data_IF_175311399176
#
_entry.id   IF_175311399176
#
_cell.length_a   1.000
_cell.length_b   1.000
_cell.length_c   1.000
_cell.angle_alpha   90.00
_cell.angle_beta   90.00
_cell.angle_gamma   90.00
#
_symmetry.space_group_name_H-M   'P 1'
#
loop_
_entity.id
_entity.type
_entity.pdbx_description
1 polymer ?
#
# COMPACT_ATOMS: atom_id res chain seq x y z
N UNK A 1 44.23 -26.82 3.74
CA UNK A 1 43.24 -25.72 2.54
C UNK A 1 43.26 -24.32 3.37
N UNK A 2 43.82 -23.59 2.89
CA UNK A 2 43.65 -22.09 3.43
C UNK A 2 42.28 -21.47 2.45
N UNK A 3 41.59 -21.15 2.95
CA UNK A 3 40.31 -20.67 2.10
C UNK A 3 40.10 -18.98 2.19
N UNK A 4 40.46 -18.38 0.99
CA UNK A 4 40.56 -16.97 1.21
C UNK A 4 39.73 -16.62 1.46
N UNK A 5 39.45 -15.80 3.22
CA UNK A 5 38.33 -15.01 3.73
C UNK A 5 37.87 -14.23 3.12
N UNK A 6 39.12 -13.10 1.96
CA UNK A 6 38.42 -11.81 1.54
C UNK A 6 37.25 -12.01 0.93
N UNK A 7 36.93 -12.63 0.11
CA UNK A 7 35.52 -13.34 -1.02
C UNK A 7 34.50 -13.04 -0.44
N UNK A 8 34.64 -13.78 0.82
CA UNK A 8 33.09 -13.58 1.68
C UNK A 8 32.87 -12.32 2.28
N UNK A 9 33.38 -11.47 2.69
CA UNK A 9 33.22 -10.08 3.10
C UNK A 9 31.85 -9.14 1.63
N UNK A 10 32.33 -9.67 0.84
CA UNK A 10 32.18 -9.27 -0.41
C UNK A 10 30.33 -9.35 -0.88
N UNK A 11 30.23 -10.14 -0.48
CA UNK A 11 29.17 -10.93 -0.44
C UNK A 11 27.80 -10.76 -0.11
N UNK A 12 27.83 -10.00 1.71
CA UNK A 12 27.52 -9.50 2.63
C UNK A 12 26.50 -8.10 1.99
N UNK A 13 27.34 -7.20 1.46
CA UNK A 13 27.03 -6.31 1.12
C UNK A 13 25.86 -6.01 -0.21
N UNK A 14 25.60 -7.27 -1.24
CA UNK A 14 24.78 -7.52 -2.05
C UNK A 14 23.52 -7.36 -1.30
N UNK A 15 23.24 -8.23 -0.18
CA UNK A 15 21.91 -8.15 0.50
C UNK A 15 21.14 -6.90 1.31
N UNK A 16 21.49 -5.74 1.45
CA UNK A 16 21.32 -4.75 1.40
C UNK A 16 20.55 -3.91 0.00
N UNK A 17 19.12 -4.68 -0.20
CA UNK A 17 18.76 -4.78 -1.09
C UNK A 17 17.71 -3.09 -0.60
N UNK A 18 17.69 -2.20 -1.15
CA UNK A 18 17.14 -1.07 -0.47
C UNK A 18 15.93 -1.48 -0.99
N UNK A 19 14.89 -1.60 -0.17
CA UNK A 19 13.86 -1.84 -0.39
C UNK A 19 13.04 -0.49 -0.27
N UNK A 20 12.55 -0.14 -1.79
CA UNK A 20 11.98 1.04 -2.32
C UNK A 20 10.70 1.08 -2.33
N UNK A 21 9.94 0.62 -0.52
CA UNK A 21 8.81 0.67 -0.06
C UNK A 21 8.76 1.09 1.32
N UNK A 22 8.40 2.27 1.77
CA UNK A 22 8.47 2.83 3.08
C UNK A 22 7.34 2.17 3.70
N UNK A 23 6.35 2.08 5.10
CA UNK A 23 5.60 1.90 5.35
C UNK A 23 5.02 3.05 6.47
N UNK A 24 4.48 3.52 6.87
CA UNK A 24 3.77 4.55 7.93
C UNK A 24 2.91 4.83 7.99
N UNK A 25 3.00 4.79 9.54
CA UNK A 25 1.36 4.53 10.35
C UNK A 25 0.89 5.70 11.13
N UNK A 26 -0.29 5.97 10.93
CA UNK A 26 -0.76 6.67 12.07
C UNK A 26 -1.19 6.13 13.15
N UNK A 27 -0.92 7.41 14.31
CA UNK A 27 -0.99 6.76 15.71
C UNK A 27 -2.37 6.78 16.40
N UNK A 28 -3.03 6.92 15.51
CA UNK A 28 -4.39 7.07 15.76
C UNK A 28 -5.44 5.58 15.03
N UNK A 29 -5.97 5.02 16.07
CA UNK A 29 -6.32 3.26 15.38
C UNK A 29 -7.68 3.48 15.51
N UNK A 30 -8.54 4.90 15.73
CA UNK A 30 -9.79 5.06 15.26
C UNK A 30 -10.01 5.96 14.83
N UNK A 31 -10.84 6.30 13.50
CA UNK A 31 -11.89 7.21 12.94
C UNK A 31 -12.21 8.23 13.65
N UNK A 32 -11.92 9.75 13.43
CA UNK A 32 -11.87 10.49 14.44
C UNK A 32 -13.59 10.86 14.32
N UNK A 33 -14.76 11.04 14.35
CA UNK A 33 -16.07 10.93 14.72
C UNK A 33 -16.26 12.25 14.25
N UNK A 34 -15.43 13.60 14.74
CA UNK A 34 -15.42 14.81 13.96
C UNK A 34 -15.03 14.99 12.55
N UNK A 35 -14.37 13.98 12.10
CA UNK A 35 -14.00 14.53 10.65
C UNK A 35 -15.12 13.79 10.08
N UNK A 36 -15.89 14.63 9.49
CA UNK A 36 -16.53 14.28 9.19
C UNK A 36 -16.67 14.00 7.23
N UNK A 37 -15.54 14.42 6.63
CA UNK A 37 -14.98 13.92 5.50
C UNK A 37 -14.82 12.40 5.22
N UNK A 38 -14.09 11.56 6.68
CA UNK A 38 -13.81 10.71 6.58
C UNK A 38 -15.08 9.31 7.31
N UNK A 39 -16.22 10.02 7.60
CA UNK A 39 -17.07 9.73 8.54
C UNK A 39 -18.19 9.74 7.25
N UNK A 40 -18.34 10.65 6.08
CA UNK A 40 -19.15 10.45 5.16
C UNK A 40 -18.31 9.70 4.01
N UNK A 41 -17.35 9.37 4.02
CA UNK A 41 -16.61 8.69 2.93
C UNK A 41 -17.17 7.30 3.45
N UNK A 42 -16.75 6.83 4.64
CA UNK A 42 -16.74 5.57 4.99
C UNK A 42 -18.65 4.86 5.02
N UNK A 43 -19.89 5.76 5.41
CA UNK A 43 -20.96 5.95 4.67
C UNK A 43 -21.26 5.64 3.56
N UNK A 44 -20.44 6.12 2.38
CA UNK A 44 -21.42 6.23 1.34
C UNK A 44 -20.51 5.25 0.53
N UNK A 45 -19.38 4.27 1.44
CA UNK A 45 -18.88 3.30 0.61
C UNK A 45 -19.19 2.23 1.29
N UNK A 46 -20.56 2.73 2.00
CA UNK A 46 -20.97 1.07 2.66
C UNK A 46 -19.82 0.17 3.35
N UNK A 47 -18.54 0.45 3.84
CA UNK A 47 -17.44 -0.30 4.19
C UNK A 47 -17.50 -0.95 5.24
N UNK A 48 -17.38 -2.20 4.96
CA UNK A 48 -18.03 -3.32 6.31
C UNK A 48 -16.67 -2.91 7.34
N UNK A 49 -17.05 -3.21 8.48
CA UNK A 49 -16.05 -2.91 9.92
C UNK A 49 -14.85 -4.10 9.40
N UNK A 50 -14.41 -4.91 8.59
CA UNK A 50 -13.14 -5.66 8.83
C UNK A 50 -13.04 -5.39 6.38
N UNK A 51 -12.92 -4.40 6.40
CA UNK A 51 -12.89 -3.79 4.98
C UNK A 51 -12.00 -2.09 5.10
N UNK A 52 -10.90 -2.07 4.65
CA UNK A 52 -9.99 -0.44 4.54
C UNK A 52 -10.41 -0.44 2.89
N UNK A 53 -10.04 0.93 2.49
CA UNK A 53 -10.08 1.50 1.20
C UNK A 53 -8.67 1.57 0.89
N UNK A 54 -7.69 1.09 -0.25
CA UNK A 54 -6.61 0.96 -0.78
C UNK A 54 -6.82 2.75 -1.92
N UNK A 55 -6.15 3.44 -1.56
CA UNK A 55 -6.14 4.37 -2.68
C UNK A 55 -4.53 4.47 -3.06
N UNK A 56 -4.43 4.66 -4.61
CA UNK A 56 -3.68 4.89 -5.52
C UNK A 56 -3.11 6.02 -6.02
N UNK A 57 -1.72 6.72 -5.49
CA UNK A 57 -1.31 8.12 -5.64
C UNK A 57 0.09 8.48 -5.99
N UNK A 58 0.07 9.83 -6.66
CA UNK A 58 0.95 10.34 -7.29
C UNK A 58 1.86 9.97 -8.44
N UNK A 59 2.52 8.95 -8.66
CA UNK A 59 2.72 8.44 -9.88
C UNK A 59 2.25 7.15 -11.10
N UNK A 60 1.66 6.71 -10.31
CA UNK A 60 1.52 5.31 -11.04
C UNK A 60 0.91 5.29 -12.59
N UNK A 61 1.20 4.97 -13.67
CA UNK A 61 1.09 4.67 -14.82
C UNK A 61 0.87 2.89 -15.42
N UNK A 62 0.52 2.34 -14.40
CA UNK A 62 1.13 0.83 -14.45
C UNK A 62 -0.15 -0.41 -14.43
N UNK A 63 0.42 -1.62 -14.86
CA UNK A 63 -0.37 -2.64 -14.31
C UNK A 63 -0.64 -3.17 -12.82
N UNK A 64 -2.10 -2.90 -12.38
CA UNK A 64 -1.78 -2.88 -10.93
C UNK A 64 -2.45 -5.03 -10.61
N UNK A 65 -2.25 -5.27 -9.99
CA UNK A 65 -2.97 -6.77 -9.66
C UNK A 65 -3.02 -6.64 -8.07
N UNK A 66 -4.10 -6.71 -7.39
CA UNK A 66 -4.21 -7.15 -5.85
C UNK A 66 -4.64 -8.37 -5.41
N UNK A 67 -4.24 -9.05 -4.63
CA UNK A 67 -4.71 -10.51 -4.24
C UNK A 67 -4.90 -10.22 -2.84
N UNK A 68 -6.16 -11.11 -2.37
CA UNK A 68 -6.20 -11.28 -0.86
C UNK A 68 -6.08 -12.91 -0.93
N UNK A 69 -5.52 -13.19 -0.05
CA UNK A 69 -5.52 -15.03 0.07
C UNK A 69 -5.23 -15.28 -0.85
N UNK A 70 -4.35 -14.63 -1.94
CA UNK A 70 -3.88 -15.79 -2.69
C UNK A 70 -5.29 -15.39 -4.59
N UNK A 71 -6.16 -14.84 -3.63
CA UNK A 71 -7.16 -14.56 -4.92
C UNK A 71 -7.08 -13.12 -5.54
N UNK A 72 -7.13 -12.91 -6.82
CA UNK A 72 -7.14 -11.97 -7.39
C UNK A 72 -8.21 -11.15 -7.39
N UNK A 73 -8.31 -9.85 -7.00
CA UNK A 73 -9.76 -9.03 -6.56
C UNK A 73 -9.54 -7.81 -7.69
N UNK A 74 -8.80 -7.39 -7.44
CA UNK A 74 -8.31 -6.45 -8.99
C UNK A 74 -7.68 -6.41 -9.47
N UNK A 75 -7.59 -6.43 -11.05
CA UNK A 75 -7.11 -6.63 -12.17
C UNK A 75 -7.18 -5.29 -13.24
N UNK A 76 -6.15 -4.46 -13.13
CA UNK A 76 -6.45 -3.19 -13.89
C UNK A 76 -5.26 -2.08 -14.09
N UNK A 77 -4.89 -1.51 -15.36
CA UNK A 77 -3.69 -0.47 -15.41
C UNK A 77 -4.85 0.90 -14.80
N UNK A 78 -4.07 1.26 -13.73
CA UNK A 78 -3.92 2.77 -13.29
C UNK A 78 -3.05 3.32 -13.95
N UNK A 79 -3.11 4.67 -14.35
CA UNK A 79 -3.16 5.84 -14.67
C UNK A 79 -3.47 7.22 -13.50
N UNK A 80 -2.49 7.65 -13.01
CA UNK A 80 -2.89 8.78 -12.08
C UNK A 80 -3.03 9.99 -12.89
N UNK A 81 -4.36 10.90 -12.86
CA UNK A 81 -4.38 11.86 -12.96
C UNK A 81 -4.19 12.91 -12.82
N UNK A 82 -3.18 13.74 -13.28
CA UNK A 82 -1.70 14.64 -12.63
C UNK A 82 -2.67 15.87 -11.74
N UNK A 83 -3.49 16.40 -12.10
CA UNK A 83 -4.29 17.28 -11.49
C UNK A 83 -4.40 17.00 -10.02
N UNK A 84 -5.38 15.57 -10.29
CA UNK A 84 -5.73 15.25 -8.72
C UNK A 84 -5.16 14.20 -7.59
N UNK A 85 -3.86 13.78 -8.42
CA UNK A 85 -3.00 13.03 -7.77
C UNK A 85 -3.18 12.00 -7.51
N UNK A 86 -4.23 11.08 -7.93
CA UNK A 86 -5.06 9.98 -7.79
C UNK A 86 -4.92 9.24 -8.92
N UNK A 87 -4.82 7.89 -9.00
CA UNK A 87 -4.90 6.57 -10.13
C UNK A 87 -6.34 5.89 -10.27
N UNK A 88 -6.91 5.94 -8.78
CA UNK A 88 -7.53 4.74 -8.68
C UNK A 88 -7.84 4.35 -6.58
N UNK A 89 -8.91 3.22 -6.85
CA UNK A 89 -8.98 2.93 -5.59
C UNK A 89 -9.96 1.60 -5.50
N UNK A 90 -9.68 0.32 -4.45
CA UNK A 90 -10.07 -0.63 -4.16
C UNK A 90 -10.30 -0.70 -2.24
N UNK A 91 -11.52 -1.81 -2.51
CA UNK A 91 -11.98 -2.28 -1.03
C UNK A 91 -11.10 -3.93 -1.24
N UNK A 92 -10.36 -3.63 0.04
CA UNK A 92 -10.11 -4.92 0.75
C UNK A 92 -10.32 -5.81 1.82
N UNK A 93 -10.71 -6.91 1.90
CA UNK A 93 -10.74 -7.14 3.28
C UNK A 93 -9.60 -7.01 4.34
N UNK A 94 -9.40 -7.11 5.52
CA UNK A 94 -8.41 -6.36 5.97
C UNK A 94 -7.98 -7.35 6.99
N UNK A 95 -8.86 -8.35 7.51
CA UNK A 95 -8.25 -9.64 8.15
C UNK A 95 -8.04 -10.76 7.35
N UNK A 96 -6.87 -10.42 6.17
CA UNK A 96 -6.44 -11.35 5.02
C UNK A 96 -5.37 -10.98 4.75
N UNK A 97 -4.38 -11.70 4.42
CA UNK A 97 -3.21 -11.26 3.77
C UNK A 97 -3.15 -10.69 2.40
N UNK A 98 -2.95 -9.19 1.96
CA UNK A 98 -3.47 -8.54 1.19
C UNK A 98 -1.76 -8.12 0.60
N UNK A 99 -2.01 -8.44 -1.01
CA UNK A 99 -0.92 -8.01 -2.03
C UNK A 99 -0.72 -7.23 -2.65
N UNK A 100 -0.03 -6.28 -2.90
CA UNK A 100 -0.40 -5.80 -4.62
C UNK A 100 1.12 -6.31 -5.29
N UNK A 101 0.54 -6.06 -6.62
CA UNK A 101 1.61 -6.80 -7.63
C UNK A 101 1.71 -5.64 -8.69
N UNK A 102 2.60 -5.04 -9.22
CA UNK A 102 2.83 -3.82 -10.06
C UNK A 102 3.65 -4.39 -11.23
N UNK A 103 3.06 -4.33 -12.36
CA UNK A 103 3.51 -4.12 -13.59
C UNK A 103 4.26 -6.16 -13.79
N UNK A 104 3.64 -6.92 -12.83
CA UNK A 104 3.83 -8.12 -12.68
C UNK A 104 5.19 -8.44 -11.98
N UNK A 105 5.70 -7.52 -11.46
CA UNK A 105 7.55 -7.50 -11.28
C UNK A 105 7.56 -6.90 -9.97
N UNK A 106 7.08 -5.87 -9.18
CA UNK A 106 6.87 -5.75 -7.98
C UNK A 106 6.04 -6.16 -6.99
N UNK A 107 6.30 -6.84 -5.82
CA UNK A 107 5.73 -7.47 -5.05
C UNK A 107 5.39 -6.81 -3.57
N UNK A 108 4.09 -6.54 -3.54
CA UNK A 108 4.20 -5.79 -1.93
C UNK A 108 3.42 -6.04 -1.42
N UNK A 109 3.72 -6.97 -0.36
CA UNK A 109 3.31 -7.34 1.02
C UNK A 109 2.64 -6.06 1.66
N UNK A 110 1.23 -5.93 2.40
CA UNK A 110 1.15 -4.86 2.55
C UNK A 110 1.30 -5.66 4.57
N UNK A 111 1.18 -4.88 5.40
CA UNK A 111 1.16 -5.50 7.20
C UNK A 111 0.13 -6.36 7.36
N UNK A 112 -0.21 -7.43 7.75
CA UNK A 112 -1.48 -8.01 7.76
C UNK A 112 -2.01 -7.97 9.43
N UNK A 113 -1.03 -7.61 10.19
CA UNK A 113 -1.30 -7.31 11.70
C UNK A 113 -1.46 -5.54 12.16
N UNK A 114 -1.39 -4.65 10.79
CA UNK A 114 -1.22 -3.26 11.13
C UNK A 114 -2.53 -2.97 10.46
N UNK A 115 -3.35 -3.74 9.05
CA UNK A 115 -4.35 -3.45 8.24
C UNK A 115 -5.36 -3.38 8.99
N UNK A 116 -5.92 -4.46 10.02
CA UNK A 116 -7.59 -4.18 10.70
C UNK A 116 -7.65 -2.98 11.44
N UNK A 117 -6.28 -1.84 11.73
CA UNK A 117 -6.87 -0.69 12.33
C UNK A 117 -6.84 0.04 11.28
N UNK A 118 -6.71 0.07 10.43
CA UNK A 118 -7.02 1.12 9.40
C UNK A 118 -7.70 1.28 7.99
N UNK A 119 -8.40 2.52 8.26
CA UNK A 119 -9.55 2.32 7.03
C UNK A 119 -9.33 2.65 5.45
N UNK A 120 -8.08 3.68 5.66
CA UNK A 120 -7.09 4.06 4.63
C UNK A 120 -5.65 3.42 4.55
N UNK A 121 -5.73 3.48 3.26
CA UNK A 121 -4.65 3.11 2.89
C UNK A 121 -4.12 3.64 1.68
N UNK A 122 -3.27 4.45 1.82
CA UNK A 122 -2.15 5.14 0.89
C UNK A 122 -1.15 4.71 0.23
N UNK A 123 -1.24 4.27 -1.09
CA UNK A 123 0.09 3.84 -1.83
C UNK A 123 0.35 4.68 -2.86
N UNK A 124 1.29 5.48 -1.86
CA UNK A 124 1.71 6.69 -2.94
C UNK A 124 3.20 6.45 -3.71
N UNK A 125 3.20 6.20 -5.33
CA UNK A 125 4.33 5.60 -6.05
C UNK A 125 5.10 7.17 -6.18
N UNK A 126 6.57 7.35 -6.33
CA UNK A 126 7.86 7.56 -6.86
C UNK A 126 8.80 7.01 -7.66
N UNK A 127 9.05 7.45 -8.83
CA UNK A 127 9.54 6.18 -9.57
C UNK A 127 9.67 4.82 -8.99
N UNK A 128 10.53 4.59 -8.59
CA UNK A 128 10.78 3.07 -8.20
C UNK A 128 10.67 2.58 -6.83
N UNK A 129 10.00 3.91 -6.25
CA UNK A 129 10.01 4.01 -4.47
C UNK A 129 8.26 3.52 -4.49
N UNK A 130 8.35 3.13 -3.12
CA UNK A 130 6.31 3.29 -2.75
C UNK A 130 6.23 3.85 -1.35
N UNK A 131 5.65 4.13 -0.88
CA UNK A 131 4.70 4.85 0.46
C UNK A 131 3.75 4.46 0.68
N UNK A 132 3.90 3.72 1.69
CA UNK A 132 2.57 3.03 2.50
C UNK A 132 1.93 3.70 3.49
N UNK A 133 0.76 4.57 3.52
CA UNK A 133 0.74 5.17 4.64
C UNK A 133 -0.77 4.45 5.09
N UNK A 134 -0.52 4.14 6.85
CA UNK A 134 -2.02 3.30 6.80
C UNK A 134 -2.54 4.69 7.86
N UNK A 135 -3.69 4.62 7.80
CA UNK A 135 -4.21 6.27 8.73
C UNK A 135 -6.12 5.93 8.89
N UNK A 136 -6.91 6.58 9.62
CA UNK A 136 -8.30 6.73 10.46
C UNK A 136 -8.50 8.10 9.44
N UNK A 137 -7.87 8.80 9.12
CA UNK A 137 -8.05 9.94 8.47
C UNK A 137 -8.48 10.10 7.25
N UNK A 138 -9.40 10.33 6.34
CA UNK A 138 -9.00 10.41 4.40
C UNK A 138 -8.56 11.33 4.47
N UNK A 139 -7.90 11.30 3.27
CA UNK A 139 -7.24 12.66 2.29
C UNK A 139 -7.97 13.27 1.13
N UNK A 140 -7.93 14.53 1.19
CA UNK A 140 -8.28 15.00 -0.34
C UNK A 140 -7.32 14.84 -1.16
N UNK A 141 -7.50 14.58 -2.46
CA UNK A 141 -6.92 14.37 -3.72
C UNK A 141 -6.83 16.16 -4.14
N UNK A 142 -5.78 16.41 -4.80
CA UNK A 142 -5.84 17.83 -5.34
C UNK A 142 -6.92 18.50 -6.23
#
# INVERSE_FOLDING_TARGET
MKVNSKIFLFLILFLISCQGVRSIYEKRLNVDKSDINSVSLLEKTKLNNNQSIIYFCESFDNKLQIEVNGKIVFDRKLKTIEQLGYAGSCIVENDKDVSIIVDNKKYIKLNSEKLPKYKFIYVAKNKRNYKIEYTNKAKSFR
#
